data_IF_611844555200
#
_entry.id   IF_611844555200
#
_cell.length_a   1.000
_cell.length_b   1.000
_cell.length_c   1.000
_cell.angle_alpha   90.00
_cell.angle_beta   90.00
_cell.angle_gamma   90.00
#
_symmetry.space_group_name_H-M   'P 1'
#
loop_
_entity.id
_entity.type
_entity.pdbx_description
1 polymer ?
#
# COMPACT_ATOMS: atom_id res chain seq x y z
N UNK A 1 -12.96 27.30 -1.06
CA UNK A 1 -12.72 26.59 -2.10
C UNK A 1 -11.43 25.45 -1.53
N UNK A 2 -12.00 24.25 -2.11
CA UNK A 2 -10.56 22.79 -2.00
C UNK A 2 -9.94 22.57 -0.32
N UNK A 3 -11.08 21.81 0.20
CA UNK A 3 -10.40 21.08 1.07
C UNK A 3 -9.84 20.08 0.47
N UNK A 4 -8.48 20.20 -0.08
CA UNK A 4 -7.62 18.91 -0.66
C UNK A 4 -7.37 17.92 0.30
N UNK A 5 -8.07 17.21 0.86
CA UNK A 5 -8.00 15.80 1.43
C UNK A 5 -8.12 14.93 0.90
N UNK A 6 -6.53 15.42 -0.39
CA UNK A 6 -6.01 14.18 -1.05
C UNK A 6 -5.13 13.19 -0.27
N UNK A 7 -5.59 11.80 0.84
CA UNK A 7 -4.90 10.96 1.22
C UNK A 7 -4.02 10.11 0.44
N UNK A 8 -3.04 9.58 0.94
CA UNK A 8 -2.81 8.49 -0.29
C UNK A 8 -3.70 7.64 -0.81
N UNK A 9 -3.71 7.78 -2.49
CA UNK A 9 -4.52 6.12 -3.14
C UNK A 9 -3.96 5.24 -2.69
N UNK A 10 -4.79 3.83 -2.30
CA UNK A 10 -4.36 2.85 -1.75
C UNK A 10 -5.63 1.99 -2.15
N UNK A 11 -4.94 1.14 -2.58
CA UNK A 11 -6.09 -0.16 -2.93
C UNK A 11 -5.33 -1.94 -2.64
N UNK A 12 -6.34 -2.01 -2.10
CA UNK A 12 -6.04 -3.79 -1.30
C UNK A 12 -6.68 -4.53 -1.92
N UNK A 13 -6.07 -5.59 -2.65
CA UNK A 13 -6.75 -6.81 -2.95
C UNK A 13 -6.38 -7.89 -2.48
N UNK A 14 -7.38 -8.69 -1.84
CA UNK A 14 -7.31 -9.91 -0.81
C UNK A 14 -8.50 -10.99 -1.67
N UNK A 15 -7.50 -12.14 -2.01
CA UNK A 15 -8.01 -13.16 -2.47
C UNK A 15 -8.88 -13.09 -4.14
N UNK A 16 -8.40 -11.93 -4.98
CA UNK A 16 -8.89 -11.43 -5.95
C UNK A 16 -10.32 -10.71 -5.72
N UNK A 17 -10.34 -9.89 -4.52
CA UNK A 17 -11.35 -9.18 -4.04
C UNK A 17 -10.68 -7.83 -3.96
N UNK A 18 -10.64 -7.00 -4.17
CA UNK A 18 -10.82 -5.36 -3.64
C UNK A 18 -11.53 -4.89 -2.01
N UNK A 19 -10.41 -5.07 -0.82
CA UNK A 19 -11.20 -4.04 0.15
C UNK A 19 -10.88 -2.52 0.58
N UNK A 20 -12.47 -2.29 0.73
CA UNK A 20 -13.00 -1.12 0.88
C UNK A 20 -12.06 -0.47 2.26
N UNK A 21 -11.09 0.25 2.18
CA UNK A 21 -9.67 1.04 3.03
C UNK A 21 -10.78 2.45 4.03
N UNK A 22 -10.68 2.15 5.18
CA UNK A 22 -10.70 3.39 6.04
C UNK A 22 -9.56 4.23 5.50
N UNK A 23 -10.10 5.13 5.76
CA UNK A 23 -9.00 6.29 5.27
C UNK A 23 -8.03 6.47 6.06
N UNK A 24 -7.29 6.52 7.58
CA UNK A 24 -6.66 5.89 8.42
C UNK A 24 -5.74 4.84 8.18
N UNK A 25 -6.32 3.80 7.39
CA UNK A 25 -5.95 2.40 7.26
C UNK A 25 -4.83 2.49 5.61
N UNK A 26 -4.96 3.58 4.72
CA UNK A 26 -4.88 3.60 3.94
C UNK A 26 -3.31 4.73 4.26
N UNK A 27 -3.60 5.44 5.17
CA UNK A 27 -2.17 5.89 5.99
C UNK A 27 -1.15 5.17 6.68
N UNK A 28 -1.75 4.68 6.75
CA UNK A 28 -0.42 3.48 7.52
C UNK A 28 0.09 2.42 6.71
N UNK A 29 -0.75 1.99 5.68
CA UNK A 29 -0.01 1.17 4.53
C UNK A 29 0.55 2.12 3.61
N UNK A 30 0.48 3.18 2.97
CA UNK A 30 1.63 4.12 2.69
C UNK A 30 2.82 4.22 3.31
N UNK A 31 2.26 4.96 4.12
CA UNK A 31 3.38 5.07 4.81
C UNK A 31 4.50 3.90 5.27
N UNK A 32 4.04 2.96 5.36
CA UNK A 32 4.87 1.60 5.77
C UNK A 32 5.21 1.36 4.88
N UNK A 33 4.68 1.32 3.55
CA UNK A 33 5.59 0.85 2.20
C UNK A 33 5.84 1.67 1.60
N UNK A 34 5.92 3.03 1.42
CA UNK A 34 6.74 3.87 1.23
C UNK A 34 8.46 4.10 1.30
N UNK A 35 8.04 4.32 3.06
CA UNK A 35 9.12 4.27 4.21
C UNK A 35 10.18 2.84 3.57
N UNK A 36 9.59 1.61 3.38
CA UNK A 36 10.40 0.34 3.69
C UNK A 36 10.98 0.31 1.77
N UNK A 37 10.36 0.72 0.78
CA UNK A 37 11.02 0.82 -0.73
C UNK A 37 11.81 2.04 -0.34
N UNK A 38 11.69 3.31 -0.83
CA UNK A 38 12.18 4.08 -0.32
C UNK A 38 13.99 4.03 0.61
N UNK A 39 13.66 2.84 0.95
CA UNK A 39 15.26 2.37 2.00
C UNK A 39 16.21 1.27 0.84
N UNK A 40 15.23 0.97 -0.07
CA UNK A 40 15.57 0.18 -1.14
C UNK A 40 16.82 0.77 -2.19
N UNK A 41 17.64 -0.09 -2.97
CA UNK A 41 18.44 0.87 -3.58
C UNK A 41 17.54 1.16 -4.96
N UNK A 42 17.34 2.25 -5.34
CA UNK A 42 16.56 2.24 -6.81
C UNK A 42 14.64 2.94 -6.22
N UNK A 43 14.97 2.52 -4.99
CA UNK A 43 13.14 3.11 -4.73
C UNK A 43 12.87 4.46 -4.06
N UNK A 44 13.99 5.13 -3.86
CA UNK A 44 14.06 6.55 -2.85
C UNK A 44 13.22 7.34 -3.72
N UNK A 45 12.58 7.16 -5.02
CA UNK A 45 11.77 8.75 -6.02
C UNK A 45 10.64 7.68 -6.29
N UNK A 46 10.30 6.54 -5.81
CA UNK A 46 8.73 5.58 -6.07
C UNK A 46 7.83 6.41 -6.54
N UNK A 47 6.87 6.62 -7.36
CA UNK A 47 5.45 6.68 -7.45
C UNK A 47 4.53 6.22 -7.29
N UNK A 48 4.83 4.68 -7.59
CA UNK A 48 3.40 3.92 -7.69
C UNK A 48 4.33 2.59 -7.26
N UNK A 49 3.90 2.02 -6.26
CA UNK A 49 4.19 0.51 -5.67
C UNK A 49 3.43 -0.61 -5.80
N UNK A 50 3.70 -1.25 -6.01
CA UNK A 50 2.88 -3.09 -6.55
C UNK A 50 3.62 -3.65 -5.39
N UNK A 51 2.54 -4.44 -4.72
CA UNK A 51 3.30 -5.33 -3.67
C UNK A 51 2.26 -6.75 -3.90
N UNK A 52 2.61 -7.64 -4.04
CA UNK A 52 2.13 -9.11 -3.82
C UNK A 52 2.88 -9.33 -2.76
N UNK A 53 2.03 -10.51 -1.96
CA UNK A 53 2.36 -11.64 -0.97
C UNK A 53 1.82 -12.30 -0.96
N UNK A 54 2.47 -13.10 -1.24
CA UNK A 54 2.04 -14.93 -0.97
C UNK A 54 2.46 -15.33 0.46
N UNK A 55 1.05 -15.64 1.09
CA UNK A 55 1.21 -16.38 2.52
C UNK A 55 1.48 -17.99 1.60
N UNK A 56 2.77 -18.94 2.43
CA UNK A 56 2.84 -19.94 2.27
C UNK A 56 1.74 -20.97 3.51
N UNK A 57 1.00 -21.26 2.78
CA UNK A 57 0.40 -22.36 3.95
C UNK A 57 1.02 -22.70 4.88
N UNK A 58 1.26 -22.95 6.32
CA UNK A 58 1.27 -24.03 6.88
C UNK A 58 0.53 -25.41 6.58
N UNK A 59 1.40 -26.02 6.18
CA UNK A 59 1.18 -27.40 5.88
C UNK A 59 0.34 -27.53 4.47
N UNK A 60 0.64 -27.85 3.40
CA UNK A 60 0.04 -29.21 2.50
C UNK A 60 0.40 -30.48 2.94
#
# INVERSE_FOLDING_TARGET
MGNDKNGPDVELWVNGRELSLAPFVKEIIASTVLGMVRALKGGENAQEVSIRIRAKGEGA
#
